data_IF_862118635252
#
_entry.id   IF_862118635252
#
_cell.length_a   1.000
_cell.length_b   1.000
_cell.length_c   1.000
_cell.angle_alpha   90.00
_cell.angle_beta   90.00
_cell.angle_gamma   90.00
#
_symmetry.space_group_name_H-M   'P 1'
#
loop_
_entity.id
_entity.type
_entity.pdbx_description
1 polymer ?
#
# COMPACT_ATOMS: atom_id res chain seq x y z
N UNK A 1 -3.61 -43.69 -59.10
CA UNK A 1 -5.36 -43.84 -58.57
C UNK A 1 -5.98 -43.28 -57.80
N UNK A 2 -6.94 -42.89 -58.10
CA UNK A 2 -8.59 -42.19 -57.75
C UNK A 2 -8.89 -42.12 -55.97
N UNK A 3 -8.96 -40.88 -55.15
CA UNK A 3 -10.31 -40.35 -56.25
C UNK A 3 -10.92 -39.02 -54.68
N UNK A 4 -10.99 -37.95 -55.11
CA UNK A 4 -12.06 -36.90 -54.96
C UNK A 4 -12.07 -35.75 -55.09
N UNK A 5 -12.74 -35.32 -56.28
CA UNK A 5 -13.44 -34.29 -56.17
C UNK A 5 -14.67 -33.42 -55.16
N UNK A 6 -14.75 -32.10 -55.00
CA UNK A 6 -15.25 -30.78 -55.30
C UNK A 6 -15.92 -30.74 -54.23
N UNK A 7 -16.11 -28.88 -53.80
CA UNK A 7 -16.51 -27.76 -54.72
C UNK A 7 -17.64 -27.09 -54.03
N UNK A 8 -17.63 -25.74 -54.42
CA UNK A 8 -18.80 -25.03 -54.11
C UNK A 8 -18.55 -23.92 -53.22
N UNK A 9 -19.19 -22.17 -53.52
CA UNK A 9 -18.87 -21.67 -54.39
C UNK A 9 -19.38 -20.21 -54.72
N UNK A 10 -19.15 -19.42 -55.48
CA UNK A 10 -19.84 -18.07 -55.97
C UNK A 10 -18.73 -17.02 -56.62
N UNK A 11 -18.86 -16.94 -57.63
CA UNK A 11 -18.74 -15.45 -58.36
C UNK A 11 -19.40 -14.86 -58.27
N UNK A 12 -19.38 -13.16 -58.39
CA UNK A 12 -19.04 -12.59 -59.41
C UNK A 12 -18.65 -10.84 -59.19
N UNK A 13 -17.53 -10.35 -60.63
CA UNK A 13 -17.22 -9.61 -60.84
C UNK A 13 -17.83 -8.32 -60.87
N UNK A 14 -16.83 -6.89 -60.73
CA UNK A 14 -17.03 -5.78 -61.15
C UNK A 14 -15.81 -5.33 -61.99
N UNK A 15 -15.83 -4.33 -63.26
CA UNK A 15 -15.09 -4.50 -64.23
C UNK A 15 -14.18 -3.38 -64.45
N UNK A 16 -13.16 -3.28 -64.78
CA UNK A 16 -11.82 -2.30 -65.07
C UNK A 16 -12.32 -1.62 -66.24
N UNK A 17 -12.37 -0.16 -66.20
CA UNK A 17 -11.93 1.03 -67.10
C UNK A 17 -11.43 2.24 -66.86
N UNK A 18 -10.37 2.54 -67.21
CA UNK A 18 -10.47 3.56 -68.53
C UNK A 18 -9.90 4.39 -68.24
N UNK A 19 -8.82 5.05 -68.23
CA UNK A 19 -7.98 6.56 -68.18
C UNK A 19 -8.67 7.65 -69.25
N UNK A 20 -8.51 8.61 -68.96
CA UNK A 20 -8.86 9.83 -69.29
C UNK A 20 -8.09 11.20 -68.60
N UNK A 21 -7.28 11.80 -69.07
CA UNK A 21 -6.51 12.93 -68.50
C UNK A 21 -7.66 13.91 -68.47
N UNK A 22 -7.42 15.19 -67.49
CA UNK A 22 -7.38 16.55 -67.29
C UNK A 22 -6.67 17.30 -66.69
N UNK A 23 -5.64 18.16 -67.07
CA UNK A 23 -4.85 18.82 -66.50
C UNK A 23 -5.43 19.97 -65.88
N UNK A 24 -4.86 20.29 -64.20
CA UNK A 24 -4.89 21.27 -63.60
C UNK A 24 -3.48 21.52 -62.34
N UNK A 25 -2.95 22.99 -62.51
CA UNK A 25 -2.08 23.54 -62.33
C UNK A 25 -1.63 23.71 -61.01
N UNK A 26 -0.51 23.07 -61.24
CA UNK A 26 0.26 23.74 -59.59
C UNK A 26 0.36 24.84 -58.71
N UNK A 27 -0.09 25.02 -57.85
CA UNK A 27 0.26 26.24 -56.99
C UNK A 27 2.03 26.49 -56.15
N UNK A 28 2.35 27.54 -57.00
CA UNK A 28 3.89 27.45 -56.33
C UNK A 28 3.88 28.60 -55.07
N UNK A 29 4.78 27.44 -54.16
CA UNK A 29 4.63 27.69 -52.41
C UNK A 29 6.50 27.91 -52.31
N UNK A 30 6.93 29.28 -52.38
CA UNK A 30 8.08 29.53 -51.70
C UNK A 30 9.10 28.63 -50.73
N UNK A 31 10.07 28.76 -50.25
CA UNK A 31 10.30 28.32 -49.10
C UNK A 31 10.31 29.03 -48.43
N UNK A 32 9.52 29.22 -46.62
CA UNK A 32 9.88 29.88 -45.62
C UNK A 32 10.75 29.15 -44.70
N UNK A 33 11.82 30.29 -44.08
CA UNK A 33 12.85 29.84 -43.09
C UNK A 33 12.02 28.85 -41.69
N UNK A 34 13.00 27.67 -41.92
CA UNK A 34 13.23 27.35 -40.32
C UNK A 34 13.49 28.50 -39.31
N UNK A 35 11.90 29.07 -38.68
CA UNK A 35 12.33 29.20 -37.07
C UNK A 35 12.34 28.46 -36.41
N UNK A 36 13.82 28.24 -35.43
CA UNK A 36 14.61 27.51 -33.92
C UNK A 36 13.57 27.79 -33.71
N UNK A 37 12.69 26.74 -33.01
CA UNK A 37 11.92 26.62 -31.55
C UNK A 37 12.67 27.20 -30.37
N UNK A 38 12.57 27.66 -29.57
CA UNK A 38 13.27 27.70 -28.42
C UNK A 38 12.77 26.98 -27.62
N UNK A 39 14.08 26.24 -26.94
CA UNK A 39 13.64 25.65 -25.59
C UNK A 39 12.56 25.23 -24.55
N UNK A 40 11.55 23.99 -25.24
CA UNK A 40 10.82 24.17 -24.75
C UNK A 40 10.60 23.73 -22.89
N UNK A 41 10.39 24.38 -22.51
CA UNK A 41 10.63 24.68 -20.85
C UNK A 41 9.21 23.59 -20.10
N UNK A 42 10.38 22.66 -20.05
CA UNK A 42 9.19 21.35 -19.12
C UNK A 42 9.08 22.36 -17.85
N UNK A 43 7.53 22.50 -18.01
CA UNK A 43 7.28 22.84 -16.10
C UNK A 43 7.53 21.46 -15.56
N UNK A 44 8.38 21.51 -14.97
CA UNK A 44 8.61 20.24 -14.01
C UNK A 44 7.99 21.05 -12.70
N UNK A 45 7.24 20.73 -12.42
CA UNK A 45 5.89 21.29 -11.08
C UNK A 45 6.86 20.55 -9.85
N UNK A 46 7.77 21.63 -9.30
CA UNK A 46 8.37 21.62 -8.25
C UNK A 46 6.19 21.19 -7.53
N UNK A 47 6.75 20.04 -6.88
CA UNK A 47 5.96 19.25 -6.28
C UNK A 47 6.32 20.17 -4.82
N UNK A 48 5.89 20.92 -4.24
CA UNK A 48 6.27 21.56 -2.50
C UNK A 48 6.47 20.49 -2.02
N UNK A 49 7.36 20.32 -1.05
CA UNK A 49 7.55 19.25 0.11
C UNK A 49 6.71 19.07 0.42
N UNK A 50 5.85 17.99 0.73
CA UNK A 50 4.54 17.39 1.04
C UNK A 50 5.09 16.83 1.92
N UNK A 51 4.55 16.34 3.50
CA UNK A 51 5.22 15.96 4.62
C UNK A 51 4.72 14.66 4.63
N UNK A 52 5.95 13.13 5.22
CA UNK A 52 5.78 12.00 4.42
C UNK A 52 4.41 11.39 5.46
N UNK A 53 3.64 10.99 4.22
CA UNK A 53 2.49 10.66 4.66
C UNK A 53 2.56 8.91 5.55
N UNK A 54 2.53 8.68 6.71
CA UNK A 54 2.42 7.53 7.19
C UNK A 54 0.85 7.35 7.60
N UNK A 55 0.39 6.39 6.83
CA UNK A 55 -1.25 6.05 7.20
C UNK A 55 -1.86 5.34 8.77
N UNK A 56 -0.99 5.40 9.65
CA UNK A 56 -1.58 4.72 10.74
C UNK A 56 -0.65 5.20 12.12
N UNK A 57 -1.31 4.48 12.92
CA UNK A 57 -0.90 5.77 14.75
C UNK A 57 -0.25 3.91 14.87
N UNK A 58 0.77 4.71 16.63
CA UNK A 58 1.59 3.36 17.30
C UNK A 58 0.21 2.67 17.68
N UNK A 59 -1.17 3.01 17.65
CA UNK A 59 -1.94 2.30 18.86
C UNK A 59 -2.60 1.65 17.85
N UNK A 60 -2.89 1.20 16.66
CA UNK A 60 -3.38 0.54 15.55
C UNK A 60 -3.25 -0.53 15.45
N UNK A 61 -4.24 -1.93 15.14
CA UNK A 61 -4.01 -3.20 15.04
C UNK A 61 -3.72 -2.72 13.92
N UNK A 62 -2.30 -3.31 13.31
CA UNK A 62 -1.77 -3.45 12.12
C UNK A 62 -1.20 -4.91 11.24
N UNK A 63 -1.65 -5.62 10.20
CA UNK A 63 -1.54 -6.37 9.60
C UNK A 63 -0.79 -6.29 8.28
N UNK A 64 0.53 -6.89 8.22
CA UNK A 64 0.93 -6.56 6.93
C UNK A 64 1.30 -8.12 6.54
N UNK A 65 1.03 -7.95 5.40
CA UNK A 65 1.16 -9.25 4.36
C UNK A 65 2.35 -9.08 3.52
N UNK A 66 2.73 -10.09 3.47
CA UNK A 66 3.78 -10.76 2.63
C UNK A 66 5.55 -10.00 2.53
N UNK A 67 5.31 -9.91 4.14
CA UNK A 67 6.78 -9.16 4.05
C UNK A 67 7.78 -10.26 3.66
N UNK A 68 8.87 -9.39 2.97
CA UNK A 68 10.31 -9.91 2.52
C UNK A 68 10.99 -10.43 3.82
N UNK A 69 12.05 -9.44 4.41
CA UNK A 69 12.98 -9.42 4.84
C UNK A 69 12.30 -9.32 6.76
N UNK A 70 11.18 -9.20 6.76
CA UNK A 70 10.37 -8.02 7.53
C UNK A 70 10.97 -6.83 8.21
N UNK A 71 12.08 -6.23 7.81
CA UNK A 71 12.30 -4.64 7.36
C UNK A 71 11.73 -3.69 7.62
N UNK A 72 10.15 -3.96 7.04
CA UNK A 72 9.24 -3.16 6.94
C UNK A 72 8.35 -3.03 8.68
N UNK A 73 8.47 -4.48 8.76
CA UNK A 73 7.70 -4.50 10.16
C UNK A 73 8.68 -4.01 11.30
N UNK A 74 9.74 -4.30 10.95
CA UNK A 74 10.66 -3.64 11.72
C UNK A 74 11.10 -2.36 12.32
N UNK A 75 10.88 -1.39 11.21
CA UNK A 75 10.79 -0.01 11.19
C UNK A 75 9.42 0.51 12.25
N UNK A 76 8.45 0.05 11.51
CA UNK A 76 7.08 0.42 12.50
C UNK A 76 7.55 0.01 13.80
N UNK A 77 7.96 -1.09 14.48
CA UNK A 77 8.47 -1.31 16.00
C UNK A 77 8.73 -0.58 16.45
N UNK A 78 10.02 -0.20 15.90
CA UNK A 78 11.09 0.51 16.81
C UNK A 78 11.40 1.82 16.38
N UNK A 79 10.73 2.30 15.05
CA UNK A 79 10.95 4.00 15.19
C UNK A 79 9.36 4.74 14.58
N UNK A 80 8.81 4.08 14.48
CA UNK A 80 6.90 3.86 14.59
C UNK A 80 6.33 3.66 16.20
N UNK A 81 6.90 3.09 16.60
CA UNK A 81 6.66 2.73 18.16
C UNK A 81 5.63 2.10 17.90
N UNK A 82 4.88 1.20 16.84
CA UNK A 82 3.50 0.09 16.57
C UNK A 82 3.94 -0.99 17.62
N UNK A 83 3.16 -1.48 18.59
CA UNK A 83 2.80 -2.39 19.40
C UNK A 83 1.66 -3.40 19.35
N UNK A 84 1.02 -3.63 18.18
CA UNK A 84 0.00 -4.32 17.67
C UNK A 84 0.17 -4.37 15.92
N UNK A 85 1.31 -5.28 15.70
CA UNK A 85 2.10 -5.27 14.38
C UNK A 85 1.54 -6.93 14.35
N UNK A 86 0.93 -7.59 13.22
CA UNK A 86 1.06 -9.13 12.54
C UNK A 86 1.77 -8.96 11.30
N UNK A 87 3.02 -9.56 11.63
CA UNK A 87 3.42 -9.28 10.17
C UNK A 87 3.84 -10.79 9.57
N UNK A 88 3.13 -11.17 8.61
CA UNK A 88 3.33 -12.47 8.14
C UNK A 88 4.44 -12.86 6.55
N UNK A 89 4.61 -13.80 6.40
CA UNK A 89 5.66 -14.25 5.41
C UNK A 89 5.66 -15.65 4.75
N UNK A 90 5.54 -15.85 3.52
CA UNK A 90 5.20 -16.50 2.44
C UNK A 90 5.97 -17.96 3.00
N UNK A 91 7.69 -17.59 3.50
CA UNK A 91 7.79 -19.03 3.96
C UNK A 91 7.02 -19.61 5.11
N UNK A 92 7.90 -21.17 5.61
CA UNK A 92 7.24 -22.03 6.23
C UNK A 92 7.25 -21.76 7.66
N UNK A 93 8.44 -21.38 7.76
CA UNK A 93 8.97 -21.64 9.21
C UNK A 93 10.21 -20.18 9.45
N UNK A 94 10.55 -20.11 10.05
CA UNK A 94 11.80 -19.04 10.97
C UNK A 94 13.19 -19.69 10.03
N UNK A 95 13.47 -20.66 10.17
CA UNK A 95 14.34 -21.55 9.59
C UNK A 95 14.12 -20.72 8.10
N UNK A 96 13.20 -21.25 7.34
CA UNK A 96 12.96 -21.14 5.81
C UNK A 96 13.10 -19.86 5.53
N UNK A 97 12.81 -18.74 6.28
CA UNK A 97 13.08 -17.02 6.34
C UNK A 97 14.42 -17.14 6.15
N UNK A 98 15.13 -17.41 7.30
CA UNK A 98 16.77 -17.58 7.50
C UNK A 98 17.92 -17.65 6.67
N UNK A 99 17.04 -19.05 6.28
CA UNK A 99 18.16 -19.63 4.59
C UNK A 99 18.25 -18.62 4.31
N UNK A 100 17.23 -17.75 3.52
CA UNK A 100 16.87 -16.73 2.25
C UNK A 100 17.03 -15.72 2.66
N UNK A 101 16.80 -15.25 3.68
CA UNK A 101 17.47 -13.39 4.32
C UNK A 101 18.47 -14.17 5.91
N UNK A 102 19.73 -14.73 6.03
CA UNK A 102 19.94 -14.28 6.90
C UNK A 102 19.83 -13.26 7.96
N UNK A 103 20.27 -11.85 7.57
CA UNK A 103 19.85 -10.49 8.47
C UNK A 103 18.70 -10.37 8.97
N UNK A 104 17.49 -11.45 8.39
CA UNK A 104 16.08 -11.09 9.01
C UNK A 104 15.97 -11.52 10.51
N UNK A 105 16.64 -12.01 10.96
CA UNK A 105 17.19 -12.26 12.37
C UNK A 105 17.06 -11.06 13.11
N UNK A 106 17.71 -10.27 12.82
CA UNK A 106 17.91 -8.73 13.74
C UNK A 106 16.28 -8.42 13.87
N UNK A 107 15.84 -7.93 12.54
CA UNK A 107 14.39 -7.88 12.20
C UNK A 107 13.04 -7.96 13.11
N UNK A 108 13.25 -9.70 13.18
CA UNK A 108 12.26 -10.28 14.03
C UNK A 108 12.82 -9.77 15.57
N UNK A 109 13.98 -9.90 15.82
CA UNK A 109 14.22 -9.35 17.57
C UNK A 109 13.40 -7.74 17.21
N UNK A 110 13.67 -6.99 16.49
CA UNK A 110 13.39 -5.77 16.97
C UNK A 110 11.62 -5.83 16.74
N UNK A 111 11.03 -6.43 15.75
CA UNK A 111 9.73 -6.75 16.39
C UNK A 111 8.98 -7.21 17.44
N UNK A 112 9.80 -8.54 17.73
CA UNK A 112 9.17 -8.50 19.17
C UNK A 112 9.67 -8.09 20.10
N UNK A 113 10.72 -7.38 20.19
CA UNK A 113 11.53 -7.37 21.75
C UNK A 113 11.66 -5.23 21.02
N UNK A 114 11.15 -4.62 20.48
CA UNK A 114 10.97 -3.08 19.97
C UNK A 114 12.08 -2.20 20.86
N UNK A 115 11.69 -2.23 22.60
CA UNK A 115 11.98 -1.64 23.50
C UNK A 115 13.67 -1.91 23.61
N UNK A 116 14.07 -2.87 23.15
CA UNK A 116 15.51 -2.96 23.28
C UNK A 116 16.42 -2.12 22.29
N UNK A 117 15.36 -1.90 21.50
CA UNK A 117 16.54 -0.78 19.97
C UNK A 117 15.72 0.53 19.94
N UNK A 118 14.56 0.53 20.50
CA UNK A 118 14.01 1.73 20.67
C UNK A 118 15.42 3.14 21.15
N UNK A 119 15.13 4.14 20.24
CA UNK A 119 16.51 5.48 20.79
C UNK A 119 15.77 5.41 22.25
N UNK A 120 16.52 6.42 22.91
CA UNK A 120 16.47 6.72 24.19
C UNK A 120 15.20 7.61 23.93
N UNK A 121 13.95 8.60 24.71
CA UNK A 121 13.04 9.53 24.58
C UNK A 121 14.31 10.89 24.36
N UNK A 122 13.92 11.20 23.91
CA UNK A 122 14.67 12.93 23.54
C UNK A 122 14.35 13.30 24.71
N UNK A 123 14.70 13.85 25.56
CA UNK A 123 14.33 14.90 26.37
C UNK A 123 14.08 16.20 25.70
N UNK A 124 13.64 16.88 26.10
CA UNK A 124 13.11 18.51 25.48
C UNK A 124 12.31 18.42 24.19
N UNK A 125 10.77 19.18 24.38
CA UNK A 125 10.86 20.47 24.86
C UNK A 125 9.71 20.61 26.03
N UNK A 126 9.88 21.07 26.91
CA UNK A 126 9.95 21.70 28.42
C UNK A 126 8.62 22.45 27.26
N UNK A 127 7.04 22.84 27.26
CA UNK A 127 6.21 23.83 27.43
C UNK A 127 6.90 24.33 28.50
N UNK A 128 7.29 25.94 28.23
CA UNK A 128 7.08 26.91 29.58
C UNK A 128 6.10 27.10 29.16
N UNK A 129 5.17 26.55 30.45
CA UNK A 129 4.12 26.81 31.35
C UNK A 129 4.15 28.67 31.81
N UNK A 130 4.31 29.62 31.41
CA UNK A 130 3.85 30.87 31.99
C UNK A 130 3.08 30.93 33.30
N UNK A 131 3.63 30.69 34.49
CA UNK A 131 2.66 31.12 35.30
C UNK A 131 2.54 32.31 36.09
N UNK A 132 0.94 32.40 35.62
CA UNK A 132 0.57 33.59 36.24
C UNK A 132 0.27 33.09 37.99
N UNK A 133 0.91 34.40 38.83
CA UNK A 133 0.83 33.98 40.41
C UNK A 133 -0.85 33.81 40.92
N UNK A 134 -0.81 33.41 41.79
CA UNK A 134 -2.25 32.78 42.14
C UNK A 134 -2.03 33.21 43.71
N UNK A 135 -2.45 34.15 44.69
CA UNK A 135 -2.77 34.48 46.03
C UNK A 135 -2.54 33.41 46.71
N UNK A 136 -1.53 33.22 48.09
CA UNK A 136 -2.47 32.53 49.35
C UNK A 136 -3.51 32.94 50.08
N UNK A 137 -4.16 31.59 50.00
CA UNK A 137 -5.07 31.61 51.12
C UNK A 137 -5.14 29.79 51.78
N UNK A 138 -5.05 29.18 52.52
CA UNK A 138 -5.45 28.34 53.30
C UNK A 138 -5.79 27.02 53.10
N UNK A 139 -5.39 26.85 54.49
CA UNK A 139 -5.27 25.25 54.80
C UNK A 139 -5.96 24.41 54.90
N UNK A 140 -6.10 23.33 54.46
CA UNK A 140 -7.18 21.57 54.94
C UNK A 140 -6.72 20.51 54.41
N UNK A 141 -6.96 19.64 55.39
CA UNK A 141 -6.72 18.41 55.35
C UNK A 141 -7.00 17.23 53.60
N UNK A 142 -6.06 16.69 53.25
CA UNK A 142 -6.47 15.46 53.27
C UNK A 142 -5.21 14.07 52.50
N UNK A 143 -4.49 13.59 52.95
CA UNK A 143 -3.52 12.52 52.46
C UNK A 143 -4.50 11.54 51.60
N UNK A 144 -4.80 11.83 50.19
CA UNK A 144 -5.04 10.77 49.29
C UNK A 144 -4.02 10.47 48.06
N UNK A 145 -2.85 9.68 48.39
CA UNK A 145 -2.38 9.16 48.04
C UNK A 145 -3.02 8.47 47.08
N UNK A 146 -3.16 9.09 45.63
CA UNK A 146 -3.49 8.34 44.37
C UNK A 146 -2.23 7.92 44.10
N UNK A 147 -2.22 6.30 43.48
CA UNK A 147 -1.03 5.34 43.00
C UNK A 147 -0.87 5.91 41.68
N UNK A 148 0.58 6.85 41.36
CA UNK A 148 0.81 7.69 39.81
C UNK A 148 0.47 6.62 38.52
N UNK A 149 0.09 6.74 38.02
CA UNK A 149 -0.15 5.55 37.21
C UNK A 149 1.42 4.96 36.41
N UNK A 150 1.60 3.43 36.77
CA UNK A 150 2.72 3.32 36.00
C UNK A 150 3.49 4.03 34.99
N UNK A 151 3.88 4.38 34.66
CA UNK A 151 4.17 4.66 33.13
C UNK A 151 4.99 3.76 32.49
N UNK A 152 4.57 2.41 32.75
CA UNK A 152 5.27 1.57 31.92
C UNK A 152 4.31 1.19 30.63
N UNK A 153 5.67 1.37 29.14
CA UNK A 153 5.03 1.39 27.54
C UNK A 153 3.91 0.48 28.04
N UNK A 154 2.89 0.18 26.77
CA UNK A 154 2.07 -0.48 26.86
C UNK A 154 2.70 -1.86 26.51
N UNK A 155 2.20 -3.16 26.90
CA UNK A 155 2.73 -4.23 25.80
C UNK A 155 2.88 -4.77 24.99
N UNK A 156 3.85 -5.43 24.23
CA UNK A 156 4.10 -5.14 22.94
C UNK A 156 3.00 -6.30 22.31
N UNK A 157 2.44 -6.58 21.70
CA UNK A 157 1.50 -8.03 21.59
C UNK A 157 2.13 -8.36 19.38
N UNK A 158 3.09 -7.49 19.16
CA UNK A 158 3.90 -8.00 17.77
C UNK A 158 4.10 -9.01 17.78
N UNK A 159 3.85 -10.06 16.71
CA UNK A 159 3.99 -11.21 16.37
C UNK A 159 4.20 -11.69 14.75
N UNK A 160 4.91 -12.89 14.74
CA UNK A 160 5.26 -13.12 13.22
C UNK A 160 4.19 -14.24 12.94
N UNK A 161 3.66 -14.32 11.63
CA UNK A 161 3.15 -15.49 11.08
C UNK A 161 3.83 -15.89 9.50
N UNK A 162 4.40 -17.04 9.96
CA UNK A 162 4.34 -18.03 8.92
C UNK A 162 3.86 -18.82 8.20
N UNK A 163 3.85 -19.35 6.97
CA UNK A 163 3.19 -19.83 5.56
C UNK A 163 2.07 -19.02 5.63
N UNK A 164 2.04 -17.46 4.91
CA UNK A 164 0.78 -17.07 4.66
C UNK A 164 1.04 -16.19 3.53
N UNK A 165 -0.02 -17.02 2.54
CA UNK A 165 -0.34 -16.61 1.27
C UNK A 165 -1.96 -15.31 1.00
N UNK A 166 -1.32 -14.30 0.79
CA UNK A 166 -2.28 -13.44 0.61
C UNK A 166 -3.70 -14.11 -0.10
N UNK A 167 -3.48 -14.69 -1.15
CA UNK A 167 -4.77 -15.19 -2.22
C UNK A 167 -5.32 -16.41 -1.02
N UNK A 168 -4.91 -16.65 -0.50
CA UNK A 168 -5.74 -17.97 0.49
C UNK A 168 -5.78 -17.19 1.94
N UNK A 169 -5.32 -16.41 2.26
CA UNK A 169 -5.54 -15.93 3.89
C UNK A 169 -7.08 -16.01 4.80
N UNK A 170 -7.04 -16.99 5.54
CA UNK A 170 -8.13 -16.90 6.77
C UNK A 170 -8.31 -15.49 7.36
N UNK A 171 -9.88 -15.20 6.98
CA UNK A 171 -10.33 -14.12 8.35
C UNK A 171 -9.96 -14.02 9.67
N UNK A 172 -9.04 -13.17 9.69
CA UNK A 172 -8.89 -12.42 11.12
C UNK A 172 -10.31 -11.72 12.27
N UNK A 173 -11.14 -12.31 12.51
CA UNK A 173 -12.04 -12.07 13.09
C UNK A 173 -12.43 -12.23 14.73
N UNK A 174 -12.82 -11.19 15.42
CA UNK A 174 -12.68 -11.13 17.03
C UNK A 174 -14.67 -11.47 16.68
N UNK A 175 -15.25 -11.86 18.26
CA UNK A 175 -16.27 -11.69 18.37
C UNK A 175 -16.09 -10.24 18.90
N UNK A 176 -18.19 -9.99 18.88
CA UNK A 176 -18.68 -8.16 19.24
C UNK A 176 -18.91 -9.31 20.68
N UNK A 177 -18.12 -7.89 22.13
CA UNK A 177 -19.36 -7.99 23.02
C UNK A 177 -20.65 -8.13 23.31
N UNK A 178 -20.95 -9.18 23.09
CA UNK A 178 -22.26 -9.19 23.48
C UNK A 178 -22.79 -9.39 24.86
N UNK A 179 -24.03 -8.68 25.40
CA UNK A 179 -24.84 -8.73 26.80
C UNK A 179 -25.35 -9.81 26.36
N UNK A 180 -25.74 -10.88 27.28
CA UNK A 180 -26.07 -12.18 27.05
C UNK A 180 -27.43 -12.20 26.43
N UNK A 181 -27.60 -13.59 26.05
CA UNK A 181 -27.95 -13.51 25.08
C UNK A 181 -29.67 -13.95 24.86
N UNK A 182 -30.49 -14.07 23.58
CA UNK A 182 -30.29 -15.29 23.26
C UNK A 182 -30.14 -15.52 21.40
N UNK A 183 -29.90 -16.98 21.07
CA UNK A 183 -29.19 -17.56 20.02
C UNK A 183 -27.94 -17.23 19.01
N UNK A 184 -27.20 -17.84 18.86
CA UNK A 184 -25.46 -18.00 18.08
C UNK A 184 -26.07 -17.60 16.61
N UNK A 185 -26.15 -15.90 15.87
CA UNK A 185 -25.99 -15.87 14.86
C UNK A 185 -24.68 -16.52 14.33
N UNK A 186 -24.57 -16.96 13.29
CA UNK A 186 -23.43 -16.90 12.41
C UNK A 186 -22.32 -15.56 11.74
N UNK A 187 -22.89 -14.32 12.38
CA UNK A 187 -22.70 -13.04 12.21
C UNK A 187 -22.39 -12.03 13.00
N UNK A 188 -21.75 -12.54 14.30
CA UNK A 188 -21.34 -11.86 15.18
C UNK A 188 -19.96 -11.26 15.26
N UNK A 189 -19.51 -12.08 14.24
CA UNK A 189 -17.78 -11.48 14.46
C UNK A 189 -17.35 -10.28 13.52
N UNK A 190 -16.43 -9.56 13.53
CA UNK A 190 -15.86 -8.61 13.41
C UNK A 190 -14.37 -8.15 12.90
N UNK A 191 -14.35 -7.84 11.74
CA UNK A 191 -12.59 -7.81 11.52
C UNK A 191 -12.00 -6.88 12.70
N UNK A 192 -10.45 -7.54 12.87
CA UNK A 192 -9.34 -7.28 14.15
C UNK A 192 -8.50 -6.04 13.62
N UNK A 193 -8.17 -5.75 12.38
CA UNK A 193 -7.28 -4.78 11.63
C UNK A 193 -7.96 -3.54 11.65
N UNK A 194 -7.13 -2.48 11.83
CA UNK A 194 -6.98 -0.77 11.50
C UNK A 194 -6.60 -0.73 10.09
N UNK A 195 -5.59 -1.46 9.85
CA UNK A 195 -4.62 -1.34 8.87
C UNK A 195 -4.10 -2.65 8.04
N UNK A 196 -4.34 -3.02 7.20
CA UNK A 196 -4.01 -4.03 6.10
C UNK A 196 -3.02 -3.92 5.15
N UNK A 197 -1.80 -3.63 4.99
CA UNK A 197 -0.63 -3.15 4.65
C UNK A 197 -0.16 -4.31 3.74
N UNK A 198 -0.29 -4.59 2.11
CA UNK A 198 0.84 -5.13 1.20
C UNK A 198 1.42 -4.39 0.48
N UNK A 199 2.73 -4.17 0.21
CA UNK A 199 3.53 -3.61 -0.29
C UNK A 199 4.33 -4.35 -1.24
N UNK A 200 4.29 -3.98 -2.73
CA UNK A 200 5.37 -4.26 -3.83
C UNK A 200 4.89 -5.99 -4.05
N UNK A 201 3.23 -6.14 -4.24
CA UNK A 201 2.99 -7.63 -3.95
C UNK A 201 2.65 -8.23 -5.73
N UNK A 202 3.93 -9.14 -5.87
CA UNK A 202 4.29 -10.04 -7.32
C UNK A 202 3.93 -11.06 -7.24
N UNK A 203 3.55 -11.87 -8.51
CA UNK A 203 3.01 -13.18 -8.42
C UNK A 203 4.78 -14.32 -8.47
N UNK A 204 5.93 -13.67 -9.34
CA UNK A 204 7.13 -13.37 -9.70
C UNK A 204 7.28 -15.17 -10.55
N UNK A 205 7.84 -14.85 -11.73
CA UNK A 205 8.47 -16.34 -12.42
C UNK A 205 7.54 -16.97 -13.13
N UNK A 206 6.11 -16.19 -12.99
CA UNK A 206 5.55 -17.54 -13.68
C UNK A 206 4.98 -17.02 -15.14
N UNK A 207 5.52 -16.16 -15.88
CA UNK A 207 5.61 -16.01 -17.20
C UNK A 207 6.72 -14.89 -18.16
N UNK A 208 7.36 -14.73 -18.99
CA UNK A 208 7.50 -13.86 -19.75
C UNK A 208 6.92 -13.14 -20.66
N UNK A 209 5.87 -13.62 -20.89
CA UNK A 209 4.81 -12.71 -21.16
C UNK A 209 4.10 -11.66 -20.42
N UNK A 210 3.99 -10.03 -21.14
CA UNK A 210 3.94 -9.21 -20.17
C UNK A 210 2.43 -9.07 -19.84
N UNK A 211 1.46 -9.81 -21.15
CA UNK A 211 0.23 -9.73 -20.60
C UNK A 211 -0.29 -10.59 -19.68
N UNK A 212 0.31 -12.11 -20.03
CA UNK A 212 0.38 -13.24 -18.53
C UNK A 212 0.69 -12.50 -17.48
N UNK A 213 1.83 -11.78 -17.52
CA UNK A 213 2.39 -11.05 -15.94
C UNK A 213 1.47 -10.41 -15.43
N UNK A 214 0.66 -9.49 -16.19
CA UNK A 214 -0.19 -8.34 -15.80
C UNK A 214 -1.21 -8.94 -15.17
N UNK A 215 -1.73 -10.02 -15.66
CA UNK A 215 -3.08 -10.82 -15.48
C UNK A 215 -2.73 -11.99 -14.40
N UNK A 216 -1.79 -12.17 -14.27
CA UNK A 216 -1.55 -13.01 -13.00
C UNK A 216 -1.43 -12.17 -11.62
N UNK A 217 -0.82 -10.91 -11.61
CA UNK A 217 -0.55 -9.75 -10.65
C UNK A 217 -1.96 -9.22 -10.49
N UNK A 218 -2.84 -9.00 -11.42
CA UNK A 218 -4.61 -8.54 -11.12
C UNK A 218 -5.02 -9.80 -10.62
N UNK A 219 -4.94 -10.79 -10.72
CA UNK A 219 -5.68 -12.19 -9.82
C UNK A 219 -4.89 -12.33 -8.78
N UNK A 220 -3.41 -11.82 -8.75
CA UNK A 220 -3.14 -11.39 -7.19
C UNK A 220 -4.24 -10.73 -5.91
N UNK A 221 -4.08 -9.17 -7.39
CA UNK A 221 -4.58 -7.92 -6.08
C UNK A 221 -5.77 -8.52 -5.36
N UNK A 222 -6.92 -9.48 -6.91
CA UNK A 222 -7.99 -9.00 -6.72
C UNK A 222 -8.51 -10.53 -5.08
N UNK A 223 -8.00 -11.26 -5.12
CA UNK A 223 -7.79 -12.21 -4.63
C UNK A 223 -7.13 -11.72 -3.06
N UNK A 224 -6.18 -11.01 -2.90
CA UNK A 224 -5.70 -10.31 -1.74
C UNK A 224 -7.08 -9.50 -1.51
N UNK A 225 -7.39 -8.37 -2.10
CA UNK A 225 -8.41 -7.59 -1.78
C UNK A 225 -10.04 -8.25 -0.89
N UNK A 226 -10.01 -9.59 -2.01
CA UNK A 226 -11.59 -10.26 -1.13
C UNK A 226 -11.02 -11.11 0.03
N UNK A 227 -9.52 -11.70 0.26
CA UNK A 227 -9.93 -12.07 1.55
C UNK A 227 -9.56 -11.29 2.79
N UNK A 228 -8.59 -10.44 1.95
CA UNK A 228 -8.30 -9.34 3.49
C UNK A 228 -9.92 -8.63 3.78
N UNK A 229 -10.48 -8.09 3.15
CA UNK A 229 -11.61 -7.45 3.45
C UNK A 229 -12.31 -7.83 4.77
N UNK A 230 -12.84 -9.84 4.94
CA UNK A 230 -13.49 -9.75 6.02
C UNK A 230 -12.50 -9.26 7.31
N UNK A 231 -11.32 -9.60 7.15
CA UNK A 231 -10.20 -8.97 8.64
C UNK A 231 -10.01 -7.47 8.71
N UNK A 232 -10.85 -6.79 8.00
CA UNK A 232 -10.91 -4.98 8.80
C UNK A 232 -11.81 -4.44 9.59
N UNK A 233 -11.91 -3.80 10.04
CA UNK A 233 -12.30 -3.92 11.04
C UNK A 233 -13.37 -2.58 10.71
N UNK A 234 -14.81 -2.92 10.72
CA UNK A 234 -15.82 -1.88 10.90
C UNK A 234 -15.78 -0.72 11.14
N UNK A 235 -14.76 0.10 10.90
CA UNK A 235 -13.99 1.51 11.05
C UNK A 235 -14.19 2.43 10.21
N UNK A 236 -14.44 3.65 9.93
CA UNK A 236 -14.25 4.70 9.09
C UNK A 236 -13.09 5.00 9.05
N UNK A 237 -12.01 4.43 10.08
CA UNK A 237 -10.64 5.09 9.71
C UNK A 237 -9.95 3.61 8.97
N UNK A 238 -10.12 2.51 9.35
CA UNK A 238 -9.89 0.73 8.58
C UNK A 238 -9.41 1.35 7.47
N UNK A 239 -8.33 1.13 6.66
CA UNK A 239 -8.04 0.79 5.59
C UNK A 239 -7.19 -0.41 5.22
N UNK A 240 -7.43 -0.75 3.85
CA UNK A 240 -6.33 -1.64 3.47
C UNK A 240 -5.04 -0.09 2.53
N UNK A 241 -4.25 -1.00 2.74
CA UNK A 241 -3.07 -0.39 1.66
C UNK A 241 -2.37 -1.15 0.72
N UNK A 242 -2.11 -0.33 -0.42
CA UNK A 242 -1.59 -1.10 -1.67
C UNK A 242 -0.21 -0.51 -2.21
N UNK A 243 1.04 -0.83 -1.68
CA UNK A 243 2.19 -0.07 -2.70
C UNK A 243 2.63 -0.43 -3.65
N UNK A 244 2.69 -0.09 -4.67
CA UNK A 244 3.14 -0.35 -6.16
C UNK A 244 4.45 0.63 -6.08
N UNK A 245 5.62 -0.12 -7.28
CA UNK A 245 5.92 1.21 -8.09
C UNK A 245 5.28 1.63 -9.23
N UNK A 246 6.06 2.77 -9.38
CA UNK A 246 5.43 4.00 -10.48
C UNK A 246 5.90 3.62 -11.79
N UNK A 247 5.02 3.65 -12.80
CA UNK A 247 5.54 3.49 -14.28
C UNK A 247 5.06 1.91 -14.75
N UNK A 248 5.14 1.24 -16.08
CA UNK A 248 4.77 -0.11 -16.65
C UNK A 248 6.05 -1.22 -15.90
N UNK A 249 5.14 -2.30 -15.78
CA UNK A 249 3.95 -2.80 -16.17
C UNK A 249 3.09 -2.61 -14.56
N UNK A 250 3.64 -1.77 -13.65
CA UNK A 250 2.68 -1.76 -12.67
C UNK A 250 1.04 -0.92 -13.09
N UNK A 251 1.35 0.22 -13.50
CA UNK A 251 0.09 1.06 -13.93
C UNK A 251 -0.54 0.30 -14.90
N UNK A 252 -0.59 -0.25 -15.89
CA UNK A 252 -1.37 -1.95 -16.16
C UNK A 252 -1.96 -2.49 -15.67
N UNK A 253 -1.27 -2.69 -13.99
CA UNK A 253 -2.23 -3.59 -13.09
C UNK A 253 -4.07 -2.70 -12.62
N UNK A 254 -4.17 -1.49 -12.97
CA UNK A 254 -5.53 -0.75 -12.56
C UNK A 254 -5.91 -0.77 -11.27
N UNK A 255 -5.08 -1.10 -10.27
CA UNK A 255 -5.14 -1.19 -8.89
C UNK A 255 -6.53 -0.63 -8.27
N UNK A 256 -6.61 0.18 -8.54
CA UNK A 256 -8.27 1.13 -8.37
C UNK A 256 -9.51 0.53 -8.42
N UNK A 257 -9.15 0.15 -10.29
CA UNK A 257 -10.35 -0.82 -10.78
C UNK A 257 -10.77 -2.11 -9.97
N UNK A 258 -9.28 -2.73 -9.92
CA UNK A 258 -9.24 -3.98 -9.06
C UNK A 258 -10.40 -4.13 -8.00
N UNK A 259 -9.86 -2.88 -6.90
CA UNK A 259 -10.22 -2.71 -5.51
C UNK A 259 -11.81 -2.42 -5.71
N UNK A 260 -12.18 -1.67 -6.58
CA UNK A 260 -13.86 -1.47 -6.84
C UNK A 260 -13.99 -2.65 -6.68
N UNK A 261 -13.90 -3.50 -8.08
CA UNK A 261 -14.41 -4.88 -8.15
C UNK A 261 -14.83 -5.91 -6.60
N UNK A 262 -13.38 -5.91 -5.71
CA UNK A 262 -13.79 -6.48 -4.51
C UNK A 262 -14.57 -5.53 -3.11
N UNK A 263 -15.50 -4.55 -3.70
CA UNK A 263 -16.17 -3.64 -2.82
C UNK A 263 -15.67 -2.69 -2.00
N UNK A 264 -14.01 -2.41 -2.37
CA UNK A 264 -13.35 -1.32 -1.56
C UNK A 264 -14.06 -0.20 -2.41
N UNK A 265 -13.42 1.24 -2.34
CA UNK A 265 -13.38 2.33 -2.72
C UNK A 265 -11.71 3.40 -2.14
N UNK A 266 -11.16 3.73 -3.50
CA UNK A 266 -10.01 4.42 -3.17
C UNK A 266 -10.39 5.60 -2.08
N UNK A 267 -9.73 5.84 -1.15
CA UNK A 267 -9.92 6.91 -0.61
C UNK A 267 -9.01 7.83 -0.71
N UNK A 268 -7.83 7.72 -0.61
CA UNK A 268 -6.70 8.88 -0.95
C UNK A 268 -5.33 7.84 -1.82
N UNK A 269 -4.18 8.49 -2.45
CA UNK A 269 -2.96 8.09 -2.70
C UNK A 269 -1.86 8.90 -2.60
N UNK A 270 -0.50 8.26 -2.16
CA UNK A 270 0.75 9.30 -1.92
C UNK A 270 1.71 8.55 -2.29
N UNK A 271 2.63 9.53 -2.44
CA UNK A 271 4.08 8.54 -2.90
C UNK A 271 4.70 8.47 -1.61
N UNK A 272 5.36 6.43 -1.78
CA UNK A 272 5.51 6.10 -0.34
C UNK A 272 6.74 6.57 -0.29
N UNK A 273 7.05 7.30 1.26
CA UNK A 273 7.89 7.86 1.63
C UNK A 273 8.86 6.86 2.43
N UNK A 274 10.23 6.02 1.40
CA UNK A 274 11.28 5.42 2.00
C UNK A 274 11.72 5.95 3.04
N UNK A 275 12.01 7.05 3.00
CA UNK A 275 13.31 7.70 4.13
C UNK A 275 12.54 7.43 5.40
N UNK A 276 10.87 7.91 5.61
CA UNK A 276 10.22 7.15 6.91
C UNK A 276 10.31 6.09 7.44
N UNK A 277 10.69 4.94 6.38
CA UNK A 277 10.64 3.76 7.44
C UNK A 277 12.74 3.33 7.29
N UNK A 278 12.80 3.79 8.61
CA UNK A 278 14.70 3.40 8.30
C UNK A 278 15.00 1.63 8.35
N UNK A 279 15.91 1.85 7.65
CA UNK A 279 16.38 0.14 7.95
C UNK A 279 15.51 -0.83 6.62
N UNK A 280 14.14 -0.05 6.29
CA UNK A 280 13.35 -0.78 5.54
C UNK A 280 14.31 -1.27 4.01
N UNK A 281 14.51 -2.58 3.61
CA UNK A 281 14.79 -2.81 2.29
C UNK A 281 14.03 -3.37 1.58
N UNK A 282 13.73 -3.13 0.27
CA UNK A 282 12.76 -4.24 -0.63
C UNK A 282 13.23 -5.15 -0.74
N UNK A 283 12.78 -6.56 -0.71
CA UNK A 283 13.20 -7.72 -0.51
C UNK A 283 11.88 -8.64 -1.53
N UNK A 284 12.45 -9.08 -2.26
CA UNK A 284 11.15 -10.14 -3.03
C UNK A 284 11.51 -11.44 -2.71
N UNK A 285 10.42 -12.53 -3.17
CA UNK A 285 10.00 -13.27 -2.31
C UNK A 285 10.03 -14.37 -3.35
N UNK A 286 11.14 -13.99 -4.02
CA UNK A 286 12.06 -14.96 -4.52
C UNK A 286 13.34 -14.98 -4.49
N UNK A 287 14.05 -14.55 -3.08
CA UNK A 287 15.53 -14.61 -2.55
C UNK A 287 16.08 -12.92 -3.11
N UNK A 288 17.54 -13.18 -2.85
CA UNK A 288 18.49 -12.06 -3.42
C UNK A 288 18.90 -12.93 -4.83
N UNK A 289 18.51 -12.00 -5.86
CA UNK A 289 19.04 -12.59 -7.22
C UNK A 289 21.00 -12.42 -7.00
N UNK A 290 20.99 -14.07 -6.65
CA UNK A 290 22.80 -14.31 -7.01
C UNK A 290 22.77 -14.29 -8.44
N UNK A 291 23.30 -12.74 -8.66
CA UNK A 291 23.51 -13.12 -10.75
C UNK A 291 25.31 -13.59 -10.20
N UNK A 292 25.58 -14.77 -11.15
CA UNK A 292 26.99 -15.21 -11.69
C UNK A 292 27.57 -15.50 -10.41
N UNK A 293 28.30 -17.36 -10.50
CA UNK A 293 28.74 -17.78 -9.68
C UNK A 293 30.06 -17.23 -9.12
N UNK A 294 29.55 -17.18 -7.84
CA UNK A 294 30.99 -16.37 -6.74
C UNK A 294 29.89 -15.66 -5.68
N UNK A 295 29.89 -16.20 -4.70
CA UNK A 295 29.36 -15.47 -3.68
C UNK A 295 29.60 -14.01 -2.71
N UNK A 296 29.56 -13.04 -4.17
CA UNK A 296 29.70 -11.87 -3.42
C UNK A 296 28.38 -11.36 -3.89
N UNK A 297 27.77 -10.25 -2.94
CA UNK A 297 26.71 -9.45 -3.07
C UNK A 297 26.66 -8.49 -4.20
N UNK A 298 26.04 -8.64 -5.30
CA UNK A 298 26.38 -7.32 -5.91
C UNK A 298 25.94 -6.29 -5.76
N UNK A 299 26.38 -5.40 -5.08
CA UNK A 299 25.95 -4.51 -4.68
C UNK A 299 25.79 -3.10 -5.62
N UNK A 300 25.97 -3.41 -7.35
CA UNK A 300 25.33 -2.94 -8.61
C UNK A 300 23.64 -3.21 -8.60
N UNK A 301 23.41 -4.56 -8.15
CA UNK A 301 21.97 -5.04 -8.15
C UNK A 301 20.94 -4.16 -7.92
N UNK A 302 19.83 -4.26 -8.63
CA UNK A 302 18.66 -3.48 -8.64
C UNK A 302 18.15 -3.40 -7.59
N UNK A 303 17.88 -1.76 -6.91
CA UNK A 303 17.37 -1.86 -5.52
C UNK A 303 16.21 -1.30 -5.74
N UNK A 304 15.25 -1.39 -5.28
CA UNK A 304 13.84 -1.10 -5.17
C UNK A 304 13.48 -0.03 -4.41
N UNK A 305 14.09 0.45 -3.49
CA UNK A 305 14.09 1.82 -2.90
C UNK A 305 14.54 3.23 -3.79
N UNK A 306 15.08 2.69 -5.34
CA UNK A 306 15.80 4.08 -5.39
C UNK A 306 14.66 4.32 -6.38
N UNK A 307 13.24 3.67 -6.62
CA UNK A 307 12.26 3.58 -7.55
C UNK A 307 11.15 4.40 -6.92
N UNK A 308 10.48 5.17 -8.21
CA UNK A 308 9.13 5.88 -7.68
C UNK A 308 8.44 4.89 -7.02
N UNK A 309 7.54 5.05 -6.11
CA UNK A 309 6.89 4.52 -5.92
C UNK A 309 4.94 5.27 -5.87
N UNK A 310 4.31 4.59 -5.02
CA UNK A 310 3.16 5.06 -4.69
C UNK A 310 2.01 4.25 -3.99
N UNK A 311 1.69 4.38 -2.84
CA UNK A 311 0.84 4.16 -1.97
C UNK A 311 -0.71 4.45 -1.94
N UNK A 312 -1.53 3.53 -2.50
CA UNK A 312 -3.17 3.36 -2.46
C UNK A 312 -3.88 2.94 -1.22
N UNK A 313 -4.80 4.34 -0.88
CA UNK A 313 -5.36 3.36 0.72
C UNK A 313 -7.24 3.39 0.26
N UNK A 314 -7.40 2.52 0.55
CA UNK A 314 -8.60 1.82 0.18
C UNK A 314 -9.35 1.79 1.36
N UNK A 315 -10.82 1.79 0.83
CA UNK A 315 -11.66 1.75 2.28
C UNK A 315 -12.77 0.89 2.08
N UNK A 316 -14.20 0.56 2.95
CA UNK A 316 -14.91 0.30 2.59
C UNK A 316 -15.95 1.14 1.55
N UNK A 317 -16.78 0.60 0.73
CA UNK A 317 -17.33 1.63 -0.12
C UNK A 317 -18.79 2.60 0.85
N UNK A 318 -19.13 1.88 1.75
CA UNK A 318 -19.56 2.67 2.23
C UNK A 318 -19.02 4.04 3.50
N UNK A 319 -17.86 3.26 4.01
CA UNK A 319 -17.40 4.39 4.66
C UNK A 319 -16.70 5.80 4.16
N UNK A 320 -16.58 5.39 2.62
CA UNK A 320 -16.14 6.92 1.85
C UNK A 320 -17.57 7.45 1.26
N UNK A 321 -18.46 6.97 1.34
CA UNK A 321 -19.89 7.57 1.08
C UNK A 321 -20.16 8.43 2.22
N UNK A 322 -19.91 7.89 3.75
CA UNK A 322 -20.79 8.77 4.08
C UNK A 322 -19.37 9.89 4.75
N UNK A 323 -18.36 9.55 4.17
CA UNK A 323 -17.29 10.69 4.75
C UNK A 323 -17.51 12.05 3.49
N UNK A 324 -17.82 11.51 2.38
CA UNK A 324 -18.23 11.91 1.44
C UNK A 324 -19.43 13.26 1.64
N UNK A 325 -20.38 12.51 2.01
CA UNK A 325 -22.06 13.23 2.63
C UNK A 325 -21.55 14.17 3.85
N UNK A 326 -21.03 14.04 5.28
CA UNK A 326 -20.65 14.43 5.91
C UNK A 326 -19.98 16.69 5.66
N UNK A 327 -18.61 15.90 4.41
CA UNK A 327 -17.89 17.11 4.11
C UNK A 327 -18.82 17.88 3.38
N UNK A 328 -19.68 17.68 2.58
CA UNK A 328 -20.93 18.42 1.78
C UNK A 328 -21.77 18.89 2.92
N UNK A 329 -21.97 18.15 3.71
CA UNK A 329 -23.13 19.05 4.55
C UNK A 329 -22.14 20.43 5.75
N UNK A 330 -21.12 20.26 5.72
CA UNK A 330 -20.36 20.97 6.59
C UNK A 330 -20.03 22.12 5.47
N UNK A 331 -19.88 22.21 4.21
CA UNK A 331 -19.20 23.67 3.31
C UNK A 331 -20.73 24.36 3.24
N UNK A 332 -21.71 23.78 3.36
CA UNK A 332 -23.05 24.86 3.05
C UNK A 332 -23.06 26.00 4.35
N UNK A 333 -22.67 26.48 5.45
CA UNK A 333 -22.85 27.05 6.03
C UNK A 333 -21.92 27.91 6.25
N UNK A 334 -21.17 28.38 5.38
CA UNK A 334 -20.51 30.22 5.77
C UNK A 334 -20.58 30.93 4.55
N UNK A 335 -21.76 31.38 4.22
CA UNK A 335 -22.65 33.02 3.81
C UNK A 335 -23.72 33.38 4.28
N UNK A 336 -23.49 34.04 5.69
CA UNK A 336 -24.43 35.17 5.77
C UNK A 336 -24.44 35.36 7.04
N UNK A 337 -23.65 37.17 6.73
CA UNK A 337 -23.44 38.22 8.00
C UNK A 337 -22.18 39.00 7.70
N UNK A 338 -22.39 40.38 6.97
CA UNK A 338 -23.40 41.23 7.06
C UNK A 338 -23.37 42.08 6.00
#
# INVERSE_FOLDING_TARGET
MAKKRKGGSRFPDAPSTGARHHKKQKPNIAPSQKQQGGPNKTHKQHHKNQDPVVPFSPKDNILLIGEGDLSFAASLAVHHGCRTITATVLEKSEADLLEKYPHAKENIDRILRPEDFAAPPVEGEEEEEESEPEDEEDEDDSENTSPKPSHLPPPNRNRILYNTDATTLKPFTVRAPQPAPPRPQNNDRHGLFDHIIFNFPHVGGKSTDINRQVRHNQSLLVSFFTRALPSLRPSPHASLTVTLFEGEPYSLWNVRDLARHAGLAVSRSFRFPWSSYPGYRHARTLGVVKTGGQGAESTTAWRGEDRAARSYVFQRKEDVAAAGAKRKKGGDSDSDSE
#
